data_IF_537710253112
#
_entry.id   IF_537710253112
#
_cell.length_a   1.000
_cell.length_b   1.000
_cell.length_c   1.000
_cell.angle_alpha   90.00
_cell.angle_beta   90.00
_cell.angle_gamma   90.00
#
_symmetry.space_group_name_H-M   'P 1'
#
loop_
_entity.id
_entity.type
_entity.pdbx_description
1 polymer ?
#
# COMPACT_ATOMS: atom_id res chain seq x y z
N UNK A 1 -9.99 -8.32 35.37
CA UNK A 1 -8.61 -7.39 34.88
C UNK A 1 -7.84 -8.39 33.58
N UNK A 2 -7.80 -9.72 33.92
CA UNK A 2 -6.87 -10.53 33.37
C UNK A 2 -6.71 -10.72 31.46
N UNK A 3 -8.52 -10.57 31.69
CA UNK A 3 -9.29 -10.59 30.50
C UNK A 3 -9.09 -10.15 28.89
N UNK A 4 -8.67 -8.69 29.14
CA UNK A 4 -8.99 -7.42 28.81
C UNK A 4 -7.84 -7.61 28.47
N UNK A 5 -6.74 -7.37 29.10
CA UNK A 5 -5.17 -7.77 28.73
C UNK A 5 -4.85 -8.68 27.43
N UNK A 6 -5.61 -9.87 27.79
CA UNK A 6 -5.11 -11.15 26.94
C UNK A 6 -5.84 -10.40 25.10
N UNK A 7 -6.65 -10.28 25.32
CA UNK A 7 -7.66 -9.90 23.98
C UNK A 7 -6.99 -8.51 23.47
N UNK A 8 -6.28 -7.38 24.13
CA UNK A 8 -5.66 -6.78 23.27
C UNK A 8 -4.50 -6.90 23.12
N UNK A 9 -3.53 -7.54 23.58
CA UNK A 9 -2.31 -8.36 23.15
C UNK A 9 -3.01 -9.32 21.90
N UNK A 10 -3.53 -9.67 21.64
CA UNK A 10 -3.90 -10.69 20.36
C UNK A 10 -4.45 -9.62 19.22
N UNK A 11 -4.96 -8.83 19.43
CA UNK A 11 -5.49 -7.79 18.56
C UNK A 11 -4.37 -6.82 17.75
N UNK A 12 -3.32 -6.58 19.09
CA UNK A 12 -2.22 -5.86 18.38
C UNK A 12 -1.63 -6.92 17.68
N UNK A 13 -1.32 -8.03 17.97
CA UNK A 13 -0.54 -9.02 16.79
C UNK A 13 -0.87 -9.16 15.70
N UNK A 14 -2.73 -9.55 15.60
CA UNK A 14 -2.89 -9.61 14.64
C UNK A 14 -3.57 -8.48 13.33
N UNK A 15 -3.27 -7.22 14.08
CA UNK A 15 -3.31 -6.29 13.37
C UNK A 15 -2.30 -5.73 13.06
N UNK A 16 -0.58 -5.98 13.63
CA UNK A 16 0.36 -5.61 13.27
C UNK A 16 0.82 -6.44 12.43
N UNK A 17 0.45 -7.87 12.01
CA UNK A 17 0.56 -9.00 10.78
C UNK A 17 -0.04 -8.60 9.56
N UNK A 18 -1.46 -7.98 10.20
CA UNK A 18 -2.33 -7.89 8.70
C UNK A 18 -1.57 -6.55 8.22
N UNK A 19 -1.01 -5.19 8.77
CA UNK A 19 -0.31 -4.10 8.35
C UNK A 19 0.99 -4.95 7.72
N UNK A 20 1.58 -5.74 7.95
CA UNK A 20 2.96 -6.39 7.08
C UNK A 20 2.38 -6.85 6.13
N UNK A 21 1.42 -7.26 5.72
CA UNK A 21 0.59 -8.19 4.72
C UNK A 21 -0.23 -7.44 3.83
N UNK A 22 -0.71 -6.17 3.92
CA UNK A 22 -1.13 -5.26 3.50
C UNK A 22 -0.24 -4.23 2.21
N UNK A 23 1.17 -3.93 3.87
CA UNK A 23 2.01 -3.40 2.94
C UNK A 23 2.73 -3.71 1.71
N UNK A 24 2.76 -5.28 1.81
CA UNK A 24 3.61 -6.28 0.91
C UNK A 24 2.50 -6.20 -0.15
N UNK A 25 1.41 -6.35 -0.04
CA UNK A 25 -0.01 -6.68 -1.21
C UNK A 25 0.28 -5.68 -1.95
N UNK A 26 0.23 -4.31 -1.16
CA UNK A 26 -0.12 -3.00 -2.60
C UNK A 26 1.26 -3.63 -3.02
N UNK A 27 2.62 -3.82 -2.43
CA UNK A 27 3.84 -3.44 -3.55
C UNK A 27 3.49 -4.47 -3.92
N UNK A 28 3.60 -5.67 -3.91
CA UNK A 28 3.73 -6.68 -5.31
C UNK A 28 2.46 -6.39 -6.23
N UNK A 29 1.35 -5.80 -5.93
CA UNK A 29 0.45 -6.02 -7.12
C UNK A 29 0.85 -4.77 -7.66
N UNK A 30 1.04 -3.48 -7.45
CA UNK A 30 2.05 -2.22 -8.19
C UNK A 30 3.37 -2.77 -9.49
N UNK A 31 3.92 -3.74 -8.52
CA UNK A 31 4.76 -4.37 -9.59
C UNK A 31 4.43 -5.63 -10.01
N UNK A 32 3.00 -6.51 -10.14
CA UNK A 32 2.82 -7.36 -10.16
C UNK A 32 2.66 -7.88 -12.17
N UNK A 33 2.47 -6.67 -12.73
CA UNK A 33 2.84 -7.08 -14.18
C UNK A 33 4.31 -7.19 -14.46
N UNK A 34 5.16 -6.35 -13.83
CA UNK A 34 6.92 -6.73 -13.83
C UNK A 34 6.79 -8.09 -13.24
N UNK A 35 6.79 -8.81 -12.48
CA UNK A 35 7.14 -10.44 -12.24
C UNK A 35 6.54 -11.43 -13.25
N UNK A 36 5.34 -10.87 -13.76
CA UNK A 36 4.86 -11.76 -14.42
C UNK A 36 5.31 -11.45 -16.15
N UNK A 37 5.42 -10.38 -16.62
CA UNK A 37 5.98 -10.51 -18.23
C UNK A 37 7.43 -10.52 -18.68
N UNK A 38 8.43 -10.56 -17.55
CA UNK A 38 9.62 -11.55 -17.39
C UNK A 38 10.36 -10.24 -17.94
N UNK A 39 10.59 -10.03 -19.35
CA UNK A 39 11.37 -9.06 -19.97
C UNK A 39 10.90 -8.29 -21.03
N UNK A 40 10.03 -8.39 -21.85
CA UNK A 40 9.73 -7.36 -22.73
C UNK A 40 8.02 -6.55 -23.05
N UNK A 41 8.08 -6.29 -22.14
CA UNK A 41 7.02 -5.23 -22.10
C UNK A 41 7.38 -4.05 -20.99
N UNK A 42 8.54 -3.98 -20.44
CA UNK A 42 9.32 -3.11 -19.34
C UNK A 42 9.36 -2.11 -20.42
N UNK A 43 8.24 -0.94 -19.57
CA UNK A 43 8.59 0.29 -19.25
C UNK A 43 7.66 0.72 -18.32
N UNK A 44 8.36 0.82 -17.05
CA UNK A 44 8.39 1.32 -15.96
C UNK A 44 7.46 3.12 -16.50
N UNK A 45 8.17 3.60 -17.79
CA UNK A 45 7.55 5.07 -18.48
C UNK A 45 6.12 4.71 -18.90
N UNK A 46 5.86 3.52 -19.31
CA UNK A 46 4.12 3.26 -19.75
C UNK A 46 2.93 3.69 -18.59
N UNK A 47 2.91 2.94 -17.61
CA UNK A 47 2.10 3.14 -16.17
C UNK A 47 2.33 5.15 -15.83
N UNK A 48 3.35 5.46 -16.55
CA UNK A 48 3.66 6.75 -16.18
C UNK A 48 3.46 7.56 -17.50
N UNK A 49 3.33 6.97 -18.69
CA UNK A 49 2.60 7.55 -19.64
C UNK A 49 1.13 7.85 -19.61
N UNK A 50 0.33 6.94 -18.81
CA UNK A 50 -1.22 6.69 -18.74
C UNK A 50 -1.53 8.01 -18.42
N UNK A 51 -0.83 8.88 -17.44
CA UNK A 51 -1.22 10.28 -16.92
C UNK A 51 -1.04 11.10 -17.70
N UNK A 52 0.16 11.29 -18.44
CA UNK A 52 0.67 12.32 -19.90
C UNK A 52 -0.80 12.15 -20.70
N UNK A 53 -0.63 10.65 -21.27
CA UNK A 53 -1.86 10.28 -22.42
C UNK A 53 -3.57 11.07 -21.60
N UNK A 54 -3.83 10.82 -20.61
CA UNK A 54 -4.92 12.03 -20.26
C UNK A 54 -4.78 12.99 -19.76
N UNK A 55 -4.06 13.94 -20.51
CA UNK A 55 -3.36 15.18 -19.80
C UNK A 55 -2.98 15.45 -18.26
N UNK A 56 -2.80 14.74 -17.39
CA UNK A 56 -2.47 14.87 -15.98
C UNK A 56 -1.21 15.59 -16.33
N UNK A 57 -0.84 16.47 -16.18
CA UNK A 57 0.41 17.30 -16.18
C UNK A 57 1.25 17.26 -14.67
N UNK A 58 0.12 17.73 -13.64
CA UNK A 58 0.51 17.49 -12.26
C UNK A 58 0.63 15.83 -11.99
N UNK A 59 1.21 15.11 -12.44
CA UNK A 59 1.37 13.92 -12.00
C UNK A 59 3.00 13.72 -11.65
N UNK A 60 3.46 14.67 -11.76
CA UNK A 60 5.00 14.65 -11.66
C UNK A 60 5.45 14.03 -10.33
N UNK A 61 4.55 14.63 -9.35
CA UNK A 61 5.04 14.36 -7.88
C UNK A 61 4.41 13.32 -7.73
N UNK A 62 3.60 12.69 -7.88
CA UNK A 62 2.63 11.37 -7.92
C UNK A 62 3.32 10.30 -8.69
N UNK A 63 4.23 10.81 -9.04
CA UNK A 63 5.94 9.20 -9.91
C UNK A 63 6.46 9.35 -9.05
N UNK A 64 6.84 10.60 -8.05
CA UNK A 64 7.88 9.85 -7.26
C UNK A 64 7.75 9.29 -6.17
N UNK A 65 6.08 9.75 -5.53
CA UNK A 65 5.54 9.14 -4.45
C UNK A 65 5.73 7.60 -4.68
N UNK A 66 5.42 7.58 -6.04
CA UNK A 66 4.63 5.99 -6.35
C UNK A 66 6.20 4.94 -6.20
N UNK A 67 7.55 5.46 -6.48
CA UNK A 67 8.99 5.02 -6.52
C UNK A 67 9.13 5.00 -5.00
N UNK A 68 8.84 6.02 -3.82
CA UNK A 68 9.16 5.97 -2.41
C UNK A 68 7.88 4.68 -1.67
N UNK A 69 7.17 4.10 -2.75
CA UNK A 69 6.05 2.80 -1.86
C UNK A 69 6.89 1.93 -1.43
N UNK A 70 7.82 1.56 -2.28
CA UNK A 70 8.16 0.15 -1.30
C UNK A 70 9.17 0.48 0.53
N UNK A 71 9.93 1.76 -0.14
CA UNK A 71 10.62 2.28 1.13
C UNK A 71 9.59 2.62 2.32
N UNK A 72 8.67 2.96 2.09
CA UNK A 72 7.25 3.44 2.84
C UNK A 72 7.05 2.19 3.68
N UNK A 73 6.95 1.21 2.61
CA UNK A 73 6.36 -0.56 3.46
C UNK A 73 7.70 -1.14 3.76
N UNK A 74 8.46 -0.72 3.99
CA UNK A 74 9.68 -1.40 4.59
C UNK A 74 9.70 -0.19 6.35
N UNK A 75 9.61 0.72 6.23
CA UNK A 75 9.11 1.65 7.20
C UNK A 75 8.25 1.06 8.19
N UNK A 76 6.49 0.85 7.11
CA UNK A 76 6.18 0.39 8.03
C UNK A 76 6.60 -1.05 9.20
N UNK A 77 7.24 -1.95 8.23
CA UNK A 77 7.15 -3.08 9.14
C UNK A 77 8.63 -2.76 9.83
N UNK A 78 9.33 -1.75 9.49
CA UNK A 78 10.64 -1.35 10.52
C UNK A 78 9.59 -0.66 12.20
N UNK A 79 8.58 -0.24 11.80
CA UNK A 79 8.07 0.66 12.95
C UNK A 79 7.12 -0.67 13.62
N UNK A 80 6.16 -1.23 12.84
CA UNK A 80 5.82 -2.86 13.87
C UNK A 80 6.27 -3.44 14.64
N UNK A 81 7.99 -3.67 14.04
CA UNK A 81 9.06 -4.30 14.45
C UNK A 81 9.55 -3.69 15.69
N UNK A 82 9.38 -2.54 15.88
CA UNK A 82 9.97 -1.48 17.12
C UNK A 82 8.55 -1.46 18.26
N UNK A 83 7.38 -2.32 17.62
CA UNK A 83 6.47 -2.01 18.36
C UNK A 83 5.82 -0.64 18.36
N UNK A 84 5.96 0.23 17.53
CA UNK A 84 5.55 1.48 17.65
C UNK A 84 4.49 1.78 16.47
N UNK A 85 3.30 1.69 17.08
CA UNK A 85 2.47 1.35 16.22
C UNK A 85 1.96 2.75 15.41
N UNK A 86 1.49 3.94 16.32
CA UNK A 86 1.16 5.12 15.35
C UNK A 86 1.78 5.16 14.15
N UNK A 87 3.10 5.66 14.61
CA UNK A 87 4.16 5.56 12.57
C UNK A 87 4.26 4.68 11.85
N UNK A 88 3.66 3.32 12.51
CA UNK A 88 3.33 2.40 11.64
C UNK A 88 2.18 2.31 11.14
N UNK A 89 1.39 3.02 11.41
CA UNK A 89 0.16 3.37 11.07
C UNK A 89 -0.04 4.48 10.12
N UNK A 90 0.35 5.26 10.21
CA UNK A 90 0.10 6.87 9.43
C UNK A 90 0.98 6.68 8.20
N UNK A 91 2.07 5.58 8.08
CA UNK A 91 3.23 5.55 6.67
C UNK A 91 2.15 4.39 5.95
N UNK A 92 0.97 3.51 6.61
CA UNK A 92 0.30 2.34 6.30
C UNK A 92 -0.74 3.10 5.90
N UNK A 93 -1.34 4.14 6.29
CA UNK A 93 -2.64 5.01 6.04
C UNK A 93 -1.72 5.68 4.59
N UNK A 94 -1.02 5.97 4.44
CA UNK A 94 -0.72 7.52 3.14
C UNK A 94 -0.17 6.01 2.01
N UNK A 95 0.44 5.16 2.38
CA UNK A 95 0.60 3.85 1.31
C UNK A 95 -0.21 3.49 0.44
N UNK A 96 -1.42 3.04 1.64
CA UNK A 96 -2.83 2.88 1.29
C UNK A 96 -3.48 3.76 0.68
N UNK A 97 -3.48 5.43 0.46
CA UNK A 97 -3.75 6.28 0.35
C UNK A 97 -3.42 6.40 -1.43
N UNK A 98 -2.25 6.58 -1.46
CA UNK A 98 -1.42 6.77 -2.78
C UNK A 98 -1.84 5.42 -3.47
N UNK A 99 -1.84 4.45 -3.25
CA UNK A 99 -1.77 3.03 -3.47
C UNK A 99 -3.63 3.28 -4.35
N UNK A 100 -4.41 3.08 -3.78
CA UNK A 100 -6.19 3.56 -4.03
C UNK A 100 -6.22 4.02 -5.00
N UNK A 101 -5.65 5.57 -4.71
CA UNK A 101 -5.50 6.58 -6.00
C UNK A 101 -5.10 6.10 -7.28
N UNK A 102 -3.84 5.94 -7.45
CA UNK A 102 -3.24 5.64 -8.31
C UNK A 102 -3.94 4.07 -9.31
N UNK A 103 -4.24 3.03 -7.94
CA UNK A 103 -4.77 1.89 -8.41
C UNK A 103 -6.08 1.87 -9.16
N UNK A 104 -7.23 3.08 -8.40
CA UNK A 104 -7.73 3.43 -9.25
C UNK A 104 -8.18 4.49 -10.74
N UNK A 105 -7.07 4.96 -10.91
CA UNK A 105 -7.08 5.89 -12.15
C UNK A 105 -6.39 4.54 -13.23
N UNK A 106 -5.43 3.59 -12.62
CA UNK A 106 -5.13 2.49 -13.97
C UNK A 106 -6.17 1.54 -13.89
N UNK A 107 -6.96 1.55 -13.38
CA UNK A 107 -8.29 0.33 -13.79
C UNK A 107 -9.15 0.92 -14.25
N UNK A 108 -9.85 2.87 -14.24
CA UNK A 108 -10.79 3.21 -14.95
C UNK A 108 -10.33 3.87 -16.25
N UNK A 109 -8.76 3.67 -16.77
CA UNK A 109 -7.97 3.94 -17.46
C UNK A 109 -7.97 2.93 -19.16
N UNK A 110 -8.32 3.30 -19.89
CA UNK A 110 -8.44 2.26 -21.28
C UNK A 110 -7.13 1.18 -21.68
N UNK A 111 -6.47 1.24 -20.48
CA UNK A 111 -5.14 0.48 -20.54
C UNK A 111 -5.21 -0.86 -20.43
N UNK A 112 -4.89 -2.37 -20.62
CA UNK A 112 -4.77 -3.44 -20.29
C UNK A 112 -3.51 -3.89 -18.97
N UNK A 113 -3.85 -3.10 -17.61
CA UNK A 113 -2.89 -3.40 -17.05
C UNK A 113 -2.79 -4.69 -16.19
N UNK A 114 -3.58 -5.68 -16.69
CA UNK A 114 -3.67 -7.00 -16.25
C UNK A 114 -4.37 -7.03 -14.52
N UNK A 115 -3.85 -8.07 -13.83
CA UNK A 115 -4.67 -7.93 -12.37
C UNK A 115 -3.71 -7.16 -11.44
N UNK A 116 -2.89 -6.36 -11.66
CA UNK A 116 -1.72 -5.87 -10.42
C UNK A 116 -2.69 -4.33 -9.97
N UNK A 117 -3.35 -3.32 -11.08
CA UNK A 117 -4.18 -2.61 -10.38
C UNK A 117 -4.99 -2.62 -9.28
N UNK A 118 -5.90 -3.57 -9.29
CA UNK A 118 -6.79 -4.29 -8.70
C UNK A 118 -6.10 -5.21 -7.17
N UNK A 119 -5.20 -5.69 -7.43
CA UNK A 119 -3.64 -5.93 -6.04
C UNK A 119 -4.07 -4.92 -5.40
N UNK A 120 -3.34 -3.98 -5.97
CA UNK A 120 -2.79 -2.70 -5.43
C UNK A 120 -4.36 -2.03 -4.50
N UNK A 121 -5.23 -1.64 -5.23
CA UNK A 121 -6.83 -1.74 -4.92
C UNK A 121 -7.15 -2.33 -3.46
N UNK A 122 -7.16 -3.19 -3.73
CA UNK A 122 -7.63 -4.53 -2.16
C UNK A 122 -6.81 -4.34 -1.48
N UNK A 123 -5.53 -4.41 -1.14
CA UNK A 123 -4.51 -4.27 -0.27
C UNK A 123 -3.96 -2.58 -0.03
N UNK A 124 -4.59 -1.65 -0.99
CA UNK A 124 -5.07 -0.06 0.10
C UNK A 124 -6.10 0.07 0.91
N UNK A 125 -7.18 -0.94 0.30
CA UNK A 125 -8.51 -0.56 1.19
C UNK A 125 -8.22 -1.70 2.36
N UNK A 126 -7.64 -2.72 2.85
CA UNK A 126 -7.10 -3.54 3.77
C UNK A 126 -6.30 -2.75 4.53
N UNK A 127 -5.61 -2.16 3.85
CA UNK A 127 -4.29 -1.24 4.52
C UNK A 127 -5.06 -0.32 5.45
N UNK A 128 -6.32 0.43 5.24
CA UNK A 128 -6.78 1.86 5.53
C UNK A 128 -7.45 1.13 6.51
N UNK A 129 -8.00 0.00 6.47
CA UNK A 129 -9.05 -0.12 7.75
C UNK A 129 -7.78 -1.08 8.79
N UNK A 130 -6.64 -1.33 8.58
CA UNK A 130 -5.84 -1.63 9.15
C UNK A 130 -5.22 -0.58 10.06
N UNK A 131 -4.62 0.28 9.34
CA UNK A 131 -3.78 1.54 9.71
C UNK A 131 -4.92 2.08 11.03
N UNK A 132 -6.38 2.17 10.74
CA UNK A 132 -7.47 2.84 11.84
C UNK A 132 -7.26 2.08 13.00
N UNK A 133 -7.17 0.30 12.46
CA UNK A 133 -6.81 -0.60 14.13
C UNK A 133 -5.51 -0.56 14.81
N UNK A 134 -4.99 0.00 13.94
CA UNK A 134 -3.25 0.13 14.85
C UNK A 134 -3.39 1.69 15.71
N UNK A 135 -4.16 2.55 15.04
CA UNK A 135 -4.33 4.08 15.97
C UNK A 135 -5.32 3.98 16.85
N UNK A 136 -6.18 3.08 17.20
CA UNK A 136 -6.97 3.03 18.42
C UNK A 136 -6.60 2.16 18.87
N UNK A 137 -5.79 0.95 18.68
CA UNK A 137 -5.29 0.05 19.57
C UNK A 137 -3.75 0.94 20.31
N UNK A 138 -2.84 1.73 19.60
CA UNK A 138 -1.78 2.42 20.02
C UNK A 138 -2.22 3.55 20.50
N UNK A 139 -3.55 3.91 21.18
CA UNK A 139 -4.06 5.00 22.01
C UNK A 139 -4.03 4.31 23.78
N UNK A 140 -3.79 3.30 23.96
CA UNK A 140 -4.25 2.59 25.21
C UNK A 140 -2.46 2.39 25.23
#
# INVERSE_FOLDING_TARGET
MRIRTSLLLQLRKGLSLGAGAAAVLMTLGMFLGWFVAGTRVRNSFEMFRIPQQLGLEGFTTIRVGWFLLPVVAVGVLGFVALGRLRPAAALLALQSFVSLCVGVIVVLSPINAGAGPAVTILGGGAGLVVAAGLLVVGSE
#
